data_IF_122913384346
#
_entry.id   IF_122913384346
#
_cell.length_a   1.000
_cell.length_b   1.000
_cell.length_c   1.000
_cell.angle_alpha   90.00
_cell.angle_beta   90.00
_cell.angle_gamma   90.00
#
_symmetry.space_group_name_H-M   'P 1'
#
loop_
_entity.id
_entity.type
_entity.pdbx_description
1 polymer ?
#
# COMPACT_ATOMS: atom_id res chain seq x y z
N UNK A 1 11.92 -7.47 20.58
CA UNK A 1 12.59 -6.62 19.72
C UNK A 1 11.63 -6.30 18.60
N UNK A 2 11.24 -4.87 18.95
CA UNK A 2 10.17 -4.62 17.32
C UNK A 2 11.16 -3.78 16.66
N UNK A 3 11.82 -4.60 15.44
CA UNK A 3 12.44 -4.34 14.52
C UNK A 3 11.67 -2.98 13.71
N UNK A 4 12.37 -1.58 13.64
CA UNK A 4 11.79 -0.78 12.67
C UNK A 4 11.51 -0.88 11.70
N UNK A 5 11.89 -1.95 10.97
CA UNK A 5 11.73 -2.07 9.26
C UNK A 5 10.49 -2.90 8.93
N UNK A 6 9.71 -3.56 10.34
CA UNK A 6 7.97 -4.15 10.23
C UNK A 6 7.33 -2.54 9.23
N UNK A 7 6.88 -1.77 9.45
CA UNK A 7 6.24 -0.39 9.08
C UNK A 7 6.60 -0.41 7.36
N UNK A 8 7.89 -0.66 6.87
CA UNK A 8 8.24 -0.21 6.15
C UNK A 8 8.11 -1.43 4.80
N UNK A 9 7.70 -2.50 5.36
CA UNK A 9 7.93 -3.96 4.60
C UNK A 9 6.40 -3.85 4.62
N UNK A 10 5.51 -3.90 5.51
CA UNK A 10 3.55 -3.79 4.97
C UNK A 10 3.77 -2.60 4.30
N UNK A 11 4.01 -1.36 4.43
CA UNK A 11 3.80 -0.25 3.84
C UNK A 11 4.05 -0.46 2.19
N UNK A 12 5.38 -0.90 1.85
CA UNK A 12 5.79 -1.95 0.28
C UNK A 12 4.68 -2.43 -0.06
N UNK A 13 4.65 -3.39 0.90
CA UNK A 13 3.65 -4.82 0.39
C UNK A 13 2.85 -4.33 0.29
N UNK A 14 1.50 -3.59 0.80
CA UNK A 14 0.04 -3.17 0.68
C UNK A 14 0.14 -2.23 -0.42
N UNK A 15 1.39 -1.11 -0.73
CA UNK A 15 1.31 -0.44 -1.86
C UNK A 15 1.50 -1.33 -2.82
N UNK A 16 2.09 -2.47 -3.06
CA UNK A 16 2.52 -2.95 -3.93
C UNK A 16 1.53 -3.99 -4.48
N UNK A 17 0.81 -4.74 -3.26
CA UNK A 17 -0.60 -5.23 -3.69
C UNK A 17 -1.54 -4.29 -3.78
N UNK A 18 -2.08 -3.30 -4.00
CA UNK A 18 -3.06 -1.99 -4.56
C UNK A 18 -2.74 -1.72 -5.96
N UNK A 19 -1.04 -2.13 -6.44
CA UNK A 19 -1.19 -1.22 -7.97
C UNK A 19 -1.47 -2.91 -8.51
N UNK A 20 -1.00 -3.67 -7.93
CA UNK A 20 -0.95 -4.75 -9.15
C UNK A 20 -2.58 -5.51 -9.04
N UNK A 21 -3.43 -4.94 -8.19
CA UNK A 21 -4.60 -5.68 -8.48
C UNK A 21 -5.75 -4.29 -9.31
N UNK A 22 -5.13 -3.34 -9.32
CA UNK A 22 -6.21 -2.21 -10.08
C UNK A 22 -5.62 -2.25 -11.24
N UNK A 23 -4.22 -2.22 -11.58
CA UNK A 23 -3.12 -2.06 -13.15
C UNK A 23 -3.97 -3.61 -13.72
N UNK A 24 -4.81 -4.31 -13.24
CA UNK A 24 -5.34 -5.26 -14.30
C UNK A 24 -7.11 -5.68 -14.00
N UNK A 25 -7.68 -4.38 -13.28
CA UNK A 25 -8.50 -4.22 -13.06
C UNK A 25 -9.18 -5.46 -12.38
N UNK A 26 -8.33 -6.49 -11.66
CA UNK A 26 -8.71 -7.54 -11.02
C UNK A 26 -8.70 -9.12 -12.07
N UNK A 27 -7.87 -8.85 -13.24
CA UNK A 27 -8.04 -9.88 -13.98
C UNK A 27 -6.45 -10.21 -14.07
N UNK A 28 -6.68 -11.31 -12.82
CA UNK A 28 -5.32 -12.03 -12.62
C UNK A 28 -4.44 -13.15 -13.95
N UNK A 29 -5.33 -13.37 -14.85
CA UNK A 29 -4.60 -13.97 -16.24
C UNK A 29 -4.04 -13.30 -17.15
N UNK A 30 -4.38 -11.79 -16.89
CA UNK A 30 -3.42 -10.59 -17.64
C UNK A 30 -1.97 -10.21 -17.16
N UNK A 31 -1.78 -10.82 -15.96
CA UNK A 31 -0.23 -10.40 -14.80
C UNK A 31 1.12 -10.73 -15.70
N UNK A 32 1.11 -10.03 -16.66
CA UNK A 32 2.39 -9.90 -17.54
C UNK A 32 3.86 -9.60 -16.28
N UNK A 33 4.89 -10.11 -16.74
CA UNK A 33 5.99 -9.86 -15.62
C UNK A 33 6.26 -8.19 -16.10
N UNK A 34 6.15 -7.95 -17.02
CA UNK A 34 5.87 -6.24 -16.94
C UNK A 34 5.35 -5.68 -16.02
N UNK A 35 3.91 -6.27 -15.74
CA UNK A 35 2.82 -5.57 -14.48
C UNK A 35 3.84 -5.54 -13.29
N UNK A 36 4.21 -6.81 -12.99
CA UNK A 36 5.06 -7.22 -11.89
C UNK A 36 6.03 -6.21 -11.63
N UNK A 37 7.05 -5.51 -12.49
CA UNK A 37 7.85 -5.22 -12.48
C UNK A 37 7.37 -3.84 -11.89
N UNK A 38 6.68 -3.09 -12.76
CA UNK A 38 6.03 -1.56 -12.58
C UNK A 38 5.32 -1.44 -10.97
N UNK A 39 4.33 -2.70 -10.95
CA UNK A 39 3.75 -2.51 -9.84
C UNK A 39 4.53 -2.34 -8.20
N UNK A 40 5.87 -3.29 -8.83
CA UNK A 40 7.11 -3.42 -7.58
C UNK A 40 7.58 -1.88 -7.49
N UNK A 41 7.94 -1.56 -8.68
CA UNK A 41 8.58 -0.11 -8.32
C UNK A 41 8.39 0.89 -8.18
N UNK A 42 6.42 0.58 -8.28
CA UNK A 42 5.27 1.88 -7.64
C UNK A 42 4.94 1.60 -6.34
N UNK A 43 5.12 0.52 -6.16
CA UNK A 43 4.60 -0.14 -4.29
C UNK A 43 6.04 0.65 -3.94
N UNK A 44 7.20 -0.23 -3.91
CA UNK A 44 8.68 0.00 -3.26
C UNK A 44 8.45 1.54 -3.20
N UNK A 45 8.70 2.88 -4.35
CA UNK A 45 8.47 3.88 -4.59
C UNK A 45 7.78 4.91 -3.20
N UNK A 46 6.26 4.55 -3.53
CA UNK A 46 5.12 5.17 -2.66
C UNK A 46 5.51 4.34 -1.35
N UNK A 47 6.20 3.15 -1.12
CA UNK A 47 5.68 2.66 0.11
C UNK A 47 7.36 3.29 1.18
N UNK A 48 8.32 3.46 0.39
CA UNK A 48 9.19 4.39 1.24
C UNK A 48 8.91 5.71 1.31
N UNK A 49 7.91 6.76 0.09
CA UNK A 49 8.01 8.05 0.32
C UNK A 49 6.12 8.01 1.71
N UNK A 50 5.90 7.05 1.88
CA UNK A 50 4.87 7.33 2.77
C UNK A 50 5.55 6.72 4.50
N UNK A 51 6.33 5.76 4.19
CA UNK A 51 7.50 5.25 5.58
C UNK A 51 8.07 6.34 6.15
N UNK A 52 8.74 7.26 4.99
CA UNK A 52 9.14 8.58 5.48
C UNK A 52 8.42 9.30 5.76
N UNK A 53 7.52 9.92 5.03
CA UNK A 53 5.87 10.88 5.24
C UNK A 53 5.71 10.79 7.41
N UNK A 54 5.72 9.27 7.15
CA UNK A 54 4.95 8.47 8.44
C UNK A 54 6.11 9.07 9.61
N UNK A 55 7.34 9.06 9.55
CA UNK A 55 8.69 8.81 9.86
C UNK A 55 8.42 10.28 10.58
N UNK A 56 8.39 11.16 9.90
CA UNK A 56 8.59 12.62 10.32
C UNK A 56 7.84 13.27 10.61
N UNK A 57 6.39 12.59 10.21
CA UNK A 57 4.80 13.24 11.12
C UNK A 57 4.88 12.38 12.69
N UNK A 58 5.73 11.68 12.81
CA UNK A 58 5.53 10.96 14.06
C UNK A 58 4.62 10.13 14.42
N UNK A 59 3.35 10.24 13.65
CA UNK A 59 1.96 9.40 14.02
C UNK A 59 1.99 8.39 13.95
N UNK A 60 1.24 7.61 15.02
CA UNK A 60 0.86 6.66 15.12
C UNK A 60 -0.86 6.05 14.72
N UNK A 61 -1.27 7.40 14.00
CA UNK A 61 -2.64 7.08 13.87
C UNK A 61 -2.99 5.95 12.54
N UNK A 62 -3.60 5.10 12.73
CA UNK A 62 -4.38 4.12 11.44
C UNK A 62 -4.50 4.90 10.32
N UNK A 63 -5.41 5.87 10.50
CA UNK A 63 -6.29 6.63 9.83
C UNK A 63 -5.18 7.30 8.77
N UNK A 64 -4.30 8.48 9.50
CA UNK A 64 -2.67 8.64 9.12
C UNK A 64 -2.21 7.46 7.97
N UNK A 65 -1.91 6.72 8.86
CA UNK A 65 -1.22 5.86 7.89
C UNK A 65 -1.56 5.24 6.49
N UNK A 66 -3.12 5.06 7.01
CA UNK A 66 -3.75 4.35 5.35
C UNK A 66 -3.69 5.69 4.61
N UNK A 67 -3.96 6.76 4.98
CA UNK A 67 -3.92 8.16 4.09
C UNK A 67 -2.74 8.62 3.25
N UNK A 68 -1.81 8.31 4.25
CA UNK A 68 -0.47 9.16 3.71
C UNK A 68 0.31 7.68 2.97
N UNK A 69 -0.29 6.51 2.86
CA UNK A 69 0.00 5.32 2.01
C UNK A 69 -0.65 5.56 0.86
N UNK A 70 -1.88 5.77 0.83
CA UNK A 70 -3.37 5.62 -0.33
C UNK A 70 -2.43 7.42 -1.01
N UNK A 71 -2.62 8.16 -0.82
CA UNK A 71 -2.20 9.06 -1.52
C UNK A 71 -0.45 9.59 -2.22
N UNK A 72 0.15 8.36 -1.16
CA UNK A 72 1.64 8.22 -1.89
C UNK A 72 1.95 7.28 -2.73
N UNK A 73 0.62 6.24 -3.35
CA UNK A 73 0.31 5.19 -3.74
C UNK A 73 -0.19 5.20 -5.07
N UNK A 74 -1.35 6.75 -5.08
CA UNK A 74 -1.97 7.34 -6.01
C UNK A 74 -1.02 8.24 -6.99
N UNK A 75 -0.12 9.26 -6.16
CA UNK A 75 0.74 9.99 -6.61
C UNK A 75 1.81 9.00 -7.53
N UNK A 76 2.41 8.04 -7.34
CA UNK A 76 3.19 7.53 -7.82
C UNK A 76 3.21 6.40 -8.53
N UNK A 77 1.57 5.84 -8.42
CA UNK A 77 1.18 5.03 -9.54
C UNK A 77 0.72 6.19 -11.18
N UNK A 78 0.22 7.13 -10.83
CA UNK A 78 0.25 8.32 -11.77
C UNK A 78 1.27 8.67 -12.73
N UNK A 79 2.74 8.48 -11.56
CA UNK A 79 3.91 8.99 -12.55
C UNK A 79 4.62 7.58 -13.23
N UNK A 80 4.20 6.66 -12.73
CA UNK A 80 4.93 4.89 -13.39
C UNK A 80 4.45 4.63 -14.36
N UNK A 81 2.97 4.22 -14.34
CA UNK A 81 2.13 4.01 -15.26
C UNK A 81 1.75 4.89 -15.96
N UNK A 82 1.50 5.33 -17.20
CA UNK A 82 0.88 6.47 -18.25
C UNK A 82 0.03 4.77 -18.67
N UNK A 83 -1.58 5.47 -17.97
CA UNK A 83 -2.25 4.28 -18.25
C UNK A 83 -3.29 4.08 -19.79
N UNK A 84 -3.14 2.72 -19.76
CA UNK A 84 -3.81 2.40 -21.35
C UNK A 84 -5.13 2.87 -21.13
N UNK A 85 -5.80 3.18 -20.49
CA UNK A 85 -6.92 3.50 -20.72
C UNK A 85 -7.12 4.94 -20.25
N UNK A 86 -7.57 5.83 -21.55
CA UNK A 86 -8.16 7.32 -21.65
C UNK A 86 -7.93 8.02 -20.04
N UNK A 87 -8.55 8.02 -18.65
CA UNK A 87 -9.28 8.60 -18.00
C UNK A 87 -7.80 8.13 -16.78
N UNK A 88 -6.46 8.10 -17.20
CA UNK A 88 -5.24 8.34 -16.47
C UNK A 88 -5.39 7.88 -14.57
N UNK A 89 -5.94 9.59 -14.51
CA UNK A 89 -6.32 9.71 -13.06
C UNK A 89 -7.19 8.98 -12.40
N UNK A 90 -8.09 8.42 -12.76
CA UNK A 90 -9.16 7.86 -12.14
C UNK A 90 -8.69 6.29 -11.39
N UNK A 91 -7.79 5.96 -12.84
CA UNK A 91 -6.79 4.84 -12.10
C UNK A 91 -5.73 4.68 -10.88
N UNK A 92 -5.32 6.08 -11.19
CA UNK A 92 -4.67 6.40 -9.77
C UNK A 92 -4.81 6.54 -8.63
N UNK A 93 -6.62 6.73 -8.71
CA UNK A 93 -7.19 7.14 -7.82
C UNK A 93 -7.76 5.78 -6.97
N UNK A 94 -8.11 5.17 -7.46
CA UNK A 94 -8.43 3.98 -7.33
C UNK A 94 -7.85 2.95 -7.01
N UNK A 95 -6.43 3.03 -7.52
CA UNK A 95 -5.57 2.47 -6.84
C UNK A 95 -4.52 2.87 -5.42
N UNK A 96 -4.79 4.37 -5.26
CA UNK A 96 -4.62 4.82 -3.89
C UNK A 96 -5.72 4.53 -2.66
N UNK A 97 -7.19 5.01 -3.44
CA UNK A 97 -7.88 4.05 -2.41
C UNK A 97 -7.51 2.42 -1.97
N UNK A 98 -7.36 1.97 -2.77
CA UNK A 98 -7.37 0.12 -2.72
C UNK A 98 -5.80 0.43 -2.14
N UNK A 99 -4.66 1.34 -1.83
CA UNK A 99 -3.82 1.07 -1.10
C UNK A 99 -4.16 1.37 0.65
N UNK A 100 -5.08 2.50 0.32
CA UNK A 100 -5.27 2.96 1.74
C UNK A 100 -6.37 1.93 2.54
N UNK A 101 -7.25 1.28 1.64
CA UNK A 101 -8.32 -0.08 2.37
C UNK A 101 -7.12 -1.01 3.07
N UNK A 102 -6.27 -1.69 2.31
CA UNK A 102 -5.71 -2.82 2.12
C UNK A 102 -4.57 -2.36 3.64
N UNK A 103 -3.92 -1.07 3.58
CA UNK A 103 -3.47 -0.36 4.86
C UNK A 103 -4.04 -0.86 6.18
N UNK A 104 -5.63 0.00 5.84
CA UNK A 104 -6.07 -0.57 6.64
C UNK A 104 -6.70 -1.33 7.68
N UNK A 105 -7.07 -2.66 6.55
CA UNK A 105 -7.39 -3.65 6.79
C UNK A 105 -6.29 -4.63 7.51
N UNK A 106 -4.66 -4.27 7.17
CA UNK A 106 -3.67 -5.11 7.52
C UNK A 106 -3.54 -4.71 8.85
N UNK A 107 -3.85 -3.43 9.07
CA UNK A 107 -3.28 -3.29 10.20
C UNK A 107 -4.65 -3.62 11.73
N UNK A 108 -5.72 -3.49 10.88
CA UNK A 108 -7.22 -3.83 11.79
C UNK A 108 -6.60 -5.32 12.24
N UNK A 109 -6.49 -5.74 11.06
CA UNK A 109 -5.93 -7.43 11.19
C UNK A 109 -4.91 -8.12 12.23
N UNK A 110 -3.64 -7.12 12.02
CA UNK A 110 -2.47 -7.24 12.95
C UNK A 110 -2.85 -6.95 14.18
N UNK A 111 -3.63 -5.99 14.64
CA UNK A 111 -4.05 -5.78 15.53
C UNK A 111 -4.98 -6.59 16.42
N UNK A 112 -5.53 -6.93 15.82
CA UNK A 112 -6.46 -8.59 16.39
C UNK A 112 -5.98 -9.23 16.89
N UNK A 113 -4.72 -9.80 16.21
CA UNK A 113 -3.74 -10.98 16.29
C UNK A 113 -3.33 -10.39 17.30
N UNK A 114 -2.86 -9.32 17.67
CA UNK A 114 -1.88 -8.93 18.53
C UNK A 114 -2.91 -9.19 20.11
N UNK A 115 -3.74 -8.63 20.11
CA UNK A 115 -4.75 -8.88 21.00
C UNK A 115 -5.08 -10.24 21.52
N UNK A 116 -5.37 -10.93 20.46
CA UNK A 116 -5.52 -12.62 20.47
C UNK A 116 -4.71 -12.84 21.00
N UNK A 117 -3.21 -13.03 21.00
CA UNK A 117 -2.22 -13.66 21.45
C UNK A 117 -1.90 -13.01 22.85
N UNK A 118 -1.71 -11.62 23.20
CA UNK A 118 -1.69 -11.12 24.43
C UNK A 118 -2.78 -12.00 25.24
N UNK A 119 -3.94 -12.28 24.98
CA UNK A 119 -5.32 -12.88 26.04
C UNK A 119 -5.11 -14.35 26.01
N UNK A 120 -3.96 -15.03 24.83
CA UNK A 120 -3.61 -16.54 25.40
C UNK A 120 -2.30 -16.25 25.80
N UNK A 121 -1.84 -15.51 26.44
CA UNK A 121 -0.08 -15.38 27.27
C UNK A 121 -0.72 -15.12 29.08
N UNK A 122 -1.79 -14.94 28.92
CA UNK A 122 -2.40 -14.57 30.08
C UNK A 122 -3.42 -16.22 30.97
#
# INVERSE_FOLDING_TARGET
MKTKITPFVENIGEATAACLITMEQGNFLALGITHWVIASQTGLVAGVAASVALLLTQTRSRWVIAIVLGVATAIVDYFMHPGMIGLIFLEAIITGLGAAVLSFAVGALLKFRREKRAAIQV
#
